data_IF_251303510126
#
_entry.id   IF_251303510126
#
_cell.length_a   1.000
_cell.length_b   1.000
_cell.length_c   1.000
_cell.angle_alpha   90.00
_cell.angle_beta   90.00
_cell.angle_gamma   90.00
#
_symmetry.space_group_name_H-M   'P 1'
#
loop_
_entity.id
_entity.type
_entity.pdbx_description
1 polymer ?
#
# COMPACT_ATOMS: atom_id res chain seq x y z
N UNK A 1 4.22 -10.86 -12.94
CA UNK A 1 4.47 -9.50 -12.98
C UNK A 1 4.07 -8.67 -14.01
N UNK A 2 3.16 -7.50 -13.89
CA UNK A 2 2.91 -6.66 -14.58
C UNK A 2 3.43 -5.24 -14.45
N UNK A 3 3.90 -4.36 -15.21
CA UNK A 3 4.12 -3.44 -15.25
C UNK A 3 3.33 -2.39 -15.97
N UNK A 4 2.96 -1.50 -15.14
CA UNK A 4 1.48 -0.60 -15.22
C UNK A 4 1.92 1.15 -15.35
N UNK A 5 0.77 1.97 -17.05
CA UNK A 5 1.19 3.02 -16.43
C UNK A 5 -0.50 3.51 -16.62
N UNK A 6 -0.90 4.14 -15.00
CA UNK A 6 -2.27 4.51 -14.65
C UNK A 6 -2.17 6.21 -15.19
N UNK A 7 -3.42 6.39 -16.64
CA UNK A 7 -3.27 8.10 -16.99
C UNK A 7 -2.12 8.40 -17.23
N UNK A 8 -1.32 7.65 -17.77
CA UNK A 8 0.15 8.09 -18.31
C UNK A 8 1.27 7.87 -17.50
N UNK A 9 0.87 7.83 -16.03
CA UNK A 9 1.75 8.08 -14.78
C UNK A 9 2.72 6.42 -14.61
N UNK A 10 3.69 6.42 -14.16
CA UNK A 10 4.57 4.88 -13.88
C UNK A 10 4.30 5.19 -12.27
N UNK A 11 3.29 6.41 -11.40
CA UNK A 11 3.18 6.12 -10.28
C UNK A 11 1.65 5.85 -9.73
N UNK A 12 1.65 4.03 -9.87
CA UNK A 12 0.53 3.00 -9.84
C UNK A 12 -0.18 3.10 -8.26
N UNK A 13 0.90 3.80 -7.77
CA UNK A 13 0.50 3.35 -6.29
C UNK A 13 -0.15 4.36 -5.83
N UNK A 14 -0.09 5.45 -6.27
CA UNK A 14 -0.84 6.91 -5.78
C UNK A 14 -2.45 6.14 -6.30
N UNK A 15 -2.52 6.17 -7.19
CA UNK A 15 -4.27 5.45 -7.60
C UNK A 15 -4.89 3.99 -7.61
N UNK A 16 -4.28 3.49 -6.83
CA UNK A 16 -4.40 1.88 -6.54
C UNK A 16 -3.90 1.27 -5.26
N UNK A 17 -4.41 0.77 -4.49
CA UNK A 17 -3.65 -0.32 -3.32
C UNK A 17 -4.16 -1.70 -3.58
N UNK A 18 -3.53 -2.61 -3.38
CA UNK A 18 -3.77 -4.13 -3.53
C UNK A 18 -3.71 -4.32 -1.57
N UNK A 19 -4.47 -5.44 -1.18
CA UNK A 19 -4.49 -6.27 -0.30
C UNK A 19 -4.44 -7.52 -1.02
N UNK A 20 -4.65 -8.38 0.16
CA UNK A 20 -5.08 -9.91 -0.09
C UNK A 20 -6.69 -10.34 -0.62
N UNK A 21 -7.10 -9.37 -0.23
CA UNK A 21 -9.08 -9.48 -0.62
C UNK A 21 -9.56 -8.38 -2.16
N UNK A 22 -8.73 -7.74 -2.33
CA UNK A 22 -8.97 -6.95 -3.15
C UNK A 22 -8.27 -5.73 -4.03
N UNK A 23 -8.02 -5.37 -5.14
CA UNK A 23 -7.19 -3.61 -6.04
C UNK A 23 -8.94 -2.66 -5.49
N UNK A 24 -8.45 -1.78 -4.65
CA UNK A 24 -9.03 -0.53 -4.57
C UNK A 24 -8.26 0.37 -5.68
N UNK A 25 -9.25 1.01 -7.31
CA UNK A 25 -8.76 1.37 -8.15
C UNK A 25 -8.94 2.53 -8.60
N UNK A 26 -8.38 3.86 -8.86
CA UNK A 26 -9.43 4.79 -9.77
C UNK A 26 -10.27 4.40 -10.90
N UNK A 27 -11.39 5.20 -11.21
CA UNK A 27 -12.44 4.36 -11.81
C UNK A 27 -12.47 4.68 -12.80
N UNK A 28 -11.46 5.36 -14.06
CA UNK A 28 -11.41 5.58 -14.95
C UNK A 28 -10.19 5.15 -15.55
N UNK A 29 -10.21 3.54 -14.92
CA UNK A 29 -9.23 2.66 -15.79
C UNK A 29 -9.80 1.70 -17.08
N UNK A 30 -9.71 1.61 -18.28
CA UNK A 30 -9.99 0.74 -18.87
C UNK A 30 -10.13 -1.05 -18.81
N UNK A 31 -11.41 -1.39 -19.11
CA UNK A 31 -11.71 -3.02 -18.17
C UNK A 31 -10.04 -3.80 -18.46
N UNK A 32 -9.73 -3.67 -19.91
CA UNK A 32 -8.90 -4.64 -20.11
C UNK A 32 -7.68 -4.45 -18.87
N UNK A 33 -7.79 -3.28 -18.20
CA UNK A 33 -6.46 -3.05 -17.53
C UNK A 33 -6.51 -3.41 -15.97
N UNK A 34 -8.31 -3.68 -15.51
CA UNK A 34 -8.63 -3.92 -14.46
C UNK A 34 -8.79 -5.71 -14.73
N UNK A 35 -9.00 -6.00 -15.33
CA UNK A 35 -8.71 -7.66 -15.62
C UNK A 35 -7.39 -7.95 -15.56
N UNK A 36 -6.41 -7.38 -16.27
CA UNK A 36 -4.81 -7.40 -15.75
C UNK A 36 -4.69 -7.15 -15.01
N UNK A 37 -5.13 -6.17 -13.80
CA UNK A 37 -4.79 -6.38 -12.41
C UNK A 37 -5.32 -6.94 -11.77
N UNK A 38 -6.56 -7.76 -11.83
CA UNK A 38 -6.97 -8.64 -10.91
C UNK A 38 -6.56 -9.83 -11.46
N UNK A 39 -5.92 -10.29 -12.28
CA UNK A 39 -5.33 -12.01 -12.63
C UNK A 39 -3.86 -11.32 -12.08
N UNK A 40 -3.10 -10.64 -12.42
CA UNK A 40 -1.92 -10.49 -11.77
C UNK A 40 -2.08 -10.45 -9.90
N UNK A 41 -3.14 -9.87 -9.83
CA UNK A 41 -3.10 -9.71 -8.02
C UNK A 41 -3.58 -10.72 -7.73
N UNK A 42 -4.59 -11.49 -8.41
CA UNK A 42 -5.34 -12.57 -7.85
C UNK A 42 -6.55 -12.28 -6.90
N UNK A 43 -7.10 -11.01 -6.80
CA UNK A 43 -8.13 -10.62 -6.74
C UNK A 43 -8.71 -9.34 -7.25
N UNK A 44 -10.07 -9.40 -6.99
CA UNK A 44 -11.54 -8.63 -7.67
C UNK A 44 -10.63 -6.81 -7.77
N UNK A 45 -10.66 -6.51 -8.46
CA UNK A 45 -10.44 -5.04 -8.79
C UNK A 45 -11.66 -3.56 -8.56
N UNK A 46 -11.24 -3.14 -7.60
CA UNK A 46 -12.41 -2.31 -7.34
C UNK A 46 -12.42 -0.97 -7.35
N UNK A 47 -13.00 -0.70 -8.95
CA UNK A 47 -13.55 0.71 -9.25
C UNK A 47 -14.41 1.58 -8.31
N UNK A 48 -12.85 2.48 -7.74
CA UNK A 48 -13.80 3.43 -6.63
C UNK A 48 -13.16 5.02 -6.67
N UNK A 49 -13.43 5.71 -5.62
CA UNK A 49 -13.15 6.64 -4.88
C UNK A 49 -13.40 7.20 -3.69
N UNK A 50 -11.56 7.68 -2.96
CA UNK A 50 -12.44 8.39 -1.71
C UNK A 50 -11.98 9.58 -1.50
N UNK A 51 -13.35 10.44 -0.80
CA UNK A 51 -14.15 11.34 -1.11
C UNK A 51 -13.98 12.18 -2.24
N UNK A 52 -14.39 10.95 -3.33
CA UNK A 52 -13.84 11.71 -4.94
C UNK A 52 -12.88 11.71 -5.58
N UNK A 53 -11.99 11.82 -4.54
CA UNK A 53 -10.53 11.78 -5.15
C UNK A 53 -10.34 9.74 -5.54
N UNK A 54 -9.35 10.30 -6.53
CA UNK A 54 -8.90 8.94 -7.90
C UNK A 54 -7.74 8.54 -7.30
N UNK A 55 -7.11 9.20 -6.60
CA UNK A 55 -5.61 9.00 -5.81
C UNK A 55 -6.16 8.10 -4.65
N UNK A 56 -6.67 6.67 -5.00
CA UNK A 56 -7.34 5.65 -4.11
C UNK A 56 -6.18 5.23 -2.70
N UNK A 57 -5.53 4.75 -3.71
CA UNK A 57 -3.76 4.79 -3.27
C UNK A 57 -2.88 5.00 -2.03
N UNK A 58 -3.62 6.39 -2.25
CA UNK A 58 -2.82 7.20 -1.34
C UNK A 58 -3.62 7.74 -0.29
N UNK A 59 -4.72 7.20 -0.48
CA UNK A 59 -5.72 7.31 0.50
C UNK A 59 -6.87 6.22 1.45
N UNK A 60 -6.42 4.54 0.85
CA UNK A 60 -6.61 3.89 1.49
C UNK A 60 -5.49 2.94 1.67
N UNK A 61 -5.27 1.83 2.73
CA UNK A 61 -4.72 0.79 2.84
C UNK A 61 -5.68 -0.51 3.85
N UNK A 62 -4.88 -1.23 3.78
CA UNK A 62 -5.67 -2.81 4.44
C UNK A 62 -4.74 -3.97 4.66
N UNK A 63 -5.16 -4.91 5.50
CA UNK A 63 -4.73 -6.33 5.44
C UNK A 63 -5.61 -7.08 5.42
N UNK A 64 -5.97 -8.43 5.79
CA UNK A 64 -6.88 -9.18 6.17
C UNK A 64 -7.95 -8.57 7.14
N UNK A 65 -7.55 -8.23 7.96
CA UNK A 65 -8.51 -8.01 8.97
C UNK A 65 -9.31 -6.72 8.75
N UNK A 66 -9.13 -5.85 8.01
CA UNK A 66 -10.16 -4.44 7.50
C UNK A 66 -9.34 -3.75 6.71
N UNK A 67 -10.16 -2.95 6.11
CA UNK A 67 -9.58 -1.72 5.17
C UNK A 67 -9.41 0.22 5.84
N UNK A 68 -8.25 0.75 6.15
CA UNK A 68 -7.85 1.94 6.67
C UNK A 68 -7.96 2.89 5.76
N UNK A 69 -9.53 3.96 5.69
CA UNK A 69 -9.18 5.01 4.64
C UNK A 69 -9.64 6.22 5.26
N UNK A 70 -9.19 7.32 4.77
CA UNK A 70 -8.72 8.39 5.15
C UNK A 70 -10.53 9.16 5.28
N UNK A 71 -11.02 9.82 6.49
CA UNK A 71 -12.06 10.22 6.86
C UNK A 71 -13.33 10.94 6.01
N UNK A 72 -12.60 11.10 4.62
CA UNK A 72 -13.40 12.10 3.85
C UNK A 72 -14.26 10.72 2.91
N UNK A 73 -13.94 9.68 3.07
CA UNK A 73 -14.76 8.50 2.53
C UNK A 73 -15.82 8.96 2.63
N UNK A 74 -17.16 8.35 1.19
CA UNK A 74 -18.72 8.67 1.42
C UNK A 74 -18.97 7.32 1.91
N UNK A 75 -20.31 7.44 2.10
CA UNK A 75 -21.35 5.73 2.16
C UNK A 75 -21.24 5.26 1.19
N UNK A 76 -21.77 6.28 0.15
CA UNK A 76 -22.03 5.25 -1.32
C UNK A 76 -20.41 4.78 -1.95
N UNK A 77 -19.17 5.10 -1.36
CA UNK A 77 -17.96 4.70 -1.93
C UNK A 77 -17.80 3.54 -1.14
N UNK A 78 -18.31 3.68 0.67
CA UNK A 78 -18.01 2.11 1.50
C UNK A 78 -19.01 1.35 0.74
N UNK A 79 -20.18 1.44 0.56
CA UNK A 79 -21.04 0.51 -0.13
C UNK A 79 -20.50 -0.03 -1.47
N UNK A 80 -19.94 0.27 -2.17
CA UNK A 80 -19.27 0.06 -3.58
C UNK A 80 -18.00 -0.93 -3.10
N UNK A 81 -17.28 -0.53 -1.84
CA UNK A 81 -16.21 -1.63 -1.47
C UNK A 81 -16.62 -3.06 -0.99
N UNK A 82 -18.12 -2.46 -0.05
CA UNK A 82 -18.67 -3.21 0.70
C UNK A 82 -19.64 -4.79 -0.53
N UNK A 83 -19.72 -4.15 -1.45
CA UNK A 83 -20.52 -5.10 -2.76
C UNK A 83 -19.48 -6.30 -3.11
N UNK A 84 -18.15 -5.94 -2.82
CA UNK A 84 -17.00 -6.94 -3.14
C UNK A 84 -16.30 -7.90 -2.21
N UNK A 85 -15.66 -7.04 -1.07
CA UNK A 85 -15.23 -7.83 -0.09
C UNK A 85 -15.99 -7.63 1.52
N UNK A 86 -15.74 -8.38 2.00
CA UNK A 86 -16.80 -8.95 3.67
C UNK A 86 -15.31 -8.67 4.72
N UNK A 87 -14.70 -7.35 4.78
CA UNK A 87 -13.56 -6.70 5.82
C UNK A 87 -14.57 -5.35 6.22
N UNK A 88 -14.46 -4.75 7.16
CA UNK A 88 -14.87 -3.99 7.84
C UNK A 88 -13.89 -2.53 7.71
N UNK A 89 -14.49 -1.63 7.09
CA UNK A 89 -13.84 -0.58 6.85
C UNK A 89 -13.69 0.86 7.90
N UNK A 90 -12.72 1.04 8.44
CA UNK A 90 -12.41 2.13 9.01
C UNK A 90 -11.85 3.45 8.85
N UNK A 91 -12.41 4.43 9.55
CA UNK A 91 -12.51 5.82 8.70
C UNK A 91 -11.46 6.48 9.62
N UNK A 92 -9.94 6.88 9.21
CA UNK A 92 -8.91 7.20 10.01
C UNK A 92 -8.98 9.22 10.12
N UNK A 93 -8.89 8.95 11.52
CA UNK A 93 -9.52 10.68 11.75
C UNK A 93 -8.23 11.65 11.63
N UNK A 94 -8.49 13.05 11.57
CA UNK A 94 -7.50 13.70 11.36
C UNK A 94 -6.85 14.74 10.62
N UNK A 95 -6.11 15.67 10.61
CA UNK A 95 -5.69 15.91 9.45
C UNK A 95 -4.60 15.17 8.97
N UNK A 96 -3.66 14.43 9.36
CA UNK A 96 -2.79 13.49 8.79
C UNK A 96 -3.82 12.16 8.49
N UNK A 97 -4.38 12.02 7.54
CA UNK A 97 -5.66 11.00 7.17
C UNK A 97 -5.26 10.27 5.82
N UNK A 98 -3.92 11.02 5.13
CA UNK A 98 -3.99 9.98 4.06
C UNK A 98 -3.63 8.83 3.91
N UNK A 99 -4.64 7.91 4.37
CA UNK A 99 -4.39 6.15 4.80
C UNK A 99 -3.17 5.59 4.06
N UNK A 100 -2.85 5.43 3.03
CA UNK A 100 -2.06 4.72 2.14
C UNK A 100 -0.42 5.66 2.31
N UNK A 101 -0.73 6.49 2.54
CA UNK A 101 0.41 7.29 2.32
C UNK A 101 1.05 7.46 4.06
N UNK A 102 0.57 7.30 4.66
CA UNK A 102 0.79 7.42 6.19
C UNK A 102 1.09 5.88 7.11
N UNK A 103 0.88 5.15 6.89
CA UNK A 103 0.16 3.32 7.52
C UNK A 103 1.21 2.48 5.95
N UNK A 104 2.34 1.60 6.86
CA UNK A 104 2.77 0.43 6.05
C UNK A 104 2.46 -0.64 6.90
N UNK A 105 1.54 -2.00 6.34
CA UNK A 105 1.28 -2.47 7.38
C UNK A 105 1.24 -3.99 6.38
N UNK A 106 1.06 -5.24 6.83
CA UNK A 106 0.82 -6.29 6.63
C UNK A 106 -0.80 -6.99 7.72
N UNK A 107 -0.39 -8.29 8.07
CA UNK A 107 -1.32 -8.77 8.70
C UNK A 107 -0.63 -8.51 10.11
N UNK A 108 0.43 -8.56 10.41
CA UNK A 108 1.62 -9.03 11.11
C UNK A 108 1.46 -7.50 12.59
N UNK A 109 1.39 -6.52 11.51
CA UNK A 109 1.86 -5.24 11.86
C UNK A 109 1.22 -3.96 10.84
N UNK A 110 1.31 -2.95 11.58
CA UNK A 110 1.77 -1.92 10.83
C UNK A 110 2.78 -0.37 11.68
N UNK A 111 3.33 -0.12 10.54
CA UNK A 111 4.40 1.31 10.68
C UNK A 111 3.32 2.24 10.06
N UNK A 112 3.72 3.39 10.96
CA UNK A 112 2.85 4.60 10.64
C UNK A 112 3.62 6.04 11.00
N UNK A 113 3.06 7.03 10.47
CA UNK A 113 4.05 8.24 10.48
C UNK A 113 3.73 8.95 12.17
N UNK A 114 5.24 9.68 12.35
CA UNK A 114 5.29 9.65 13.57
C UNK A 114 4.35 10.66 14.33
N UNK A 115 3.80 11.61 13.26
CA UNK A 115 2.92 12.63 13.95
C UNK A 115 1.57 12.27 14.34
N UNK A 116 1.34 11.08 13.95
CA UNK A 116 -0.59 10.50 14.37
C UNK A 116 -1.12 10.83 15.69
N UNK A 117 -2.11 11.55 15.34
CA UNK A 117 -3.07 11.55 16.90
C UNK A 117 -2.94 10.30 17.49
N UNK A 118 -3.29 10.29 18.85
CA UNK A 118 -3.38 9.17 19.52
C UNK A 118 -4.52 8.31 18.80
N UNK A 119 -5.82 8.94 18.66
CA UNK A 119 -7.09 8.90 18.16
C UNK A 119 -6.68 7.93 16.63
N UNK A 120 -5.89 8.53 15.69
CA UNK A 120 -5.81 8.25 14.40
C UNK A 120 -4.71 6.07 14.47
N UNK A 121 -3.90 6.53 15.06
CA UNK A 121 -3.21 5.33 16.12
C UNK A 121 -4.25 4.46 16.41
N UNK A 122 -5.19 4.73 16.96
CA UNK A 122 -5.91 3.63 17.99
C UNK A 122 -7.38 3.25 15.89
N UNK A 123 -7.06 4.30 15.18
CA UNK A 123 -8.25 3.92 13.87
C UNK A 123 -7.18 3.08 13.41
N UNK A 124 -6.04 2.85 13.27
CA UNK A 124 -5.43 2.02 12.39
C UNK A 124 -5.41 1.03 13.01
N UNK A 125 -5.13 1.07 14.71
CA UNK A 125 -4.77 -0.43 15.75
C UNK A 125 -5.94 -1.92 15.47
N UNK A 126 -7.15 -0.80 15.45
CA UNK A 126 -8.41 -1.61 15.64
C UNK A 126 -9.44 -2.05 14.79
N UNK A 127 -8.97 -0.66 13.23
CA UNK A 127 -9.11 -1.22 11.92
C UNK A 127 -8.71 -2.46 10.79
N UNK A 128 -7.44 -2.81 11.87
CA UNK A 128 -6.09 -3.43 10.85
C UNK A 128 -5.98 -4.48 11.91
N UNK A 129 -6.76 -4.48 13.02
CA UNK A 129 -5.95 -5.48 14.31
C UNK A 129 -4.91 -6.00 14.69
N UNK A 130 -3.53 -5.32 14.31
CA UNK A 130 -2.40 -5.66 14.52
C UNK A 130 -1.67 -4.50 15.56
N UNK A 131 -0.58 -5.01 15.59
CA UNK A 131 0.29 -3.81 16.51
C UNK A 131 0.68 -2.68 15.46
N UNK A 132 0.49 -1.47 16.08
CA UNK A 132 0.75 -0.33 15.27
C UNK A 132 2.16 0.23 16.20
N UNK A 133 3.39 0.86 15.14
CA UNK A 133 4.57 1.29 15.43
C UNK A 133 4.83 2.84 15.04
N UNK A 134 5.33 3.94 15.61
CA UNK A 134 5.57 4.83 14.86
C UNK A 134 6.99 5.26 14.22
N UNK A 135 7.37 5.71 13.12
CA UNK A 135 8.61 6.28 13.16
C UNK A 135 8.63 6.92 11.60
N UNK A 136 10.32 6.94 11.15
CA UNK A 136 10.00 7.16 9.82
C UNK A 136 11.23 6.28 9.16
N UNK A 137 11.26 6.40 7.60
CA UNK A 137 12.07 5.47 6.92
C UNK A 137 12.72 6.69 5.77
N UNK A 138 14.28 6.91 6.03
CA UNK A 138 15.18 7.89 5.37
C UNK A 138 14.71 8.76 5.61
N UNK A 139 14.47 9.46 6.48
CA UNK A 139 13.76 11.22 6.90
C UNK A 139 12.37 11.34 6.31
N UNK A 140 11.50 9.97 5.56
CA UNK A 140 10.18 10.47 5.00
C UNK A 140 9.18 9.75 6.12
N UNK A 141 8.30 10.65 6.74
CA UNK A 141 7.26 10.51 7.34
C UNK A 141 6.22 10.05 6.80
N UNK A 142 5.60 9.84 5.72
CA UNK A 142 4.82 9.38 4.83
C UNK A 142 5.16 7.67 4.38
N UNK A 143 5.66 7.16 5.62
CA UNK A 143 5.83 5.66 5.45
C UNK A 143 5.77 4.42 4.56
N UNK A 144 4.18 4.74 4.28
CA UNK A 144 3.33 3.52 3.27
C UNK A 144 3.67 4.18 1.93
N UNK A 145 4.17 5.86 1.23
CA UNK A 145 4.70 5.54 0.45
C UNK A 145 6.76 5.51 0.21
N UNK A 146 7.08 5.45 1.57
CA UNK A 146 8.64 4.83 1.25
C UNK A 146 9.05 3.37 1.55
N UNK A 147 7.74 2.72 1.84
CA UNK A 147 7.66 1.40 1.84
C UNK A 147 6.31 0.91 1.34
N UNK A 148 6.34 -0.80 0.66
CA UNK A 148 5.86 -1.45 0.41
C UNK A 148 5.93 -3.09 0.94
N UNK A 149 5.07 -3.32 2.01
CA UNK A 149 5.17 -4.45 2.54
C UNK A 149 3.99 -5.41 2.05
N UNK A 150 4.20 -6.62 2.12
CA UNK A 150 3.56 -8.00 2.38
C UNK A 150 3.53 -9.12 3.43
N UNK A 151 3.37 -10.28 3.65
CA UNK A 151 3.69 -11.07 4.72
C UNK A 151 4.49 -12.16 4.36
N UNK A 152 5.75 -11.37 3.66
CA UNK A 152 7.09 -12.08 3.38
C UNK A 152 7.82 -11.07 2.82
N UNK A 153 7.76 -9.76 3.22
CA UNK A 153 9.03 -9.37 3.15
C UNK A 153 8.49 -7.81 2.73
N UNK A 154 9.37 -6.87 3.35
CA UNK A 154 9.45 -5.21 3.10
C UNK A 154 10.07 -4.52 2.12
N UNK A 155 10.00 -4.05 1.08
CA UNK A 155 10.82 -2.92 0.27
C UNK A 155 10.49 -2.00 0.47
N UNK A 156 11.54 -1.54 1.09
CA UNK A 156 11.70 0.38 1.14
C UNK A 156 12.64 1.20 0.70
N UNK A 157 12.61 2.39 1.13
CA UNK A 157 13.13 3.51 0.56
C UNK A 157 14.81 3.36 0.16
N UNK A 158 15.45 3.61 -0.46
CA UNK A 158 16.94 3.25 -0.91
C UNK A 158 18.01 3.72 0.29
N UNK A 159 17.62 4.20 1.01
CA UNK A 159 18.37 5.08 1.65
C UNK A 159 18.10 5.15 3.34
N UNK A 160 16.97 3.85 3.82
CA UNK A 160 16.72 3.14 5.18
C UNK A 160 18.07 3.14 5.94
N UNK A 161 18.07 3.20 6.96
CA UNK A 161 18.73 2.99 7.92
C UNK A 161 19.41 1.38 8.11
N UNK A 162 20.23 0.70 8.53
CA UNK A 162 19.56 -0.46 9.51
C UNK A 162 18.63 -0.79 10.59
N UNK A 163 18.85 0.39 11.53
CA UNK A 163 17.95 0.25 12.72
C UNK A 163 16.80 1.07 12.21
N UNK A 164 16.20 1.30 10.58
CA UNK A 164 14.84 1.78 10.77
C UNK A 164 13.95 0.26 9.83
N UNK A 165 15.16 -0.78 8.92
CA UNK A 165 14.56 -1.60 8.53
C UNK A 165 14.97 -2.62 10.04
N UNK A 166 15.54 -2.64 10.95
CA UNK A 166 15.83 -3.64 12.44
C UNK A 166 13.57 -3.53 12.71
N UNK A 167 13.69 -2.18 12.94
CA UNK A 167 12.01 -1.47 13.11
C UNK A 167 11.18 -1.91 12.61
N UNK A 168 10.97 -2.22 10.87
CA UNK A 168 10.39 -2.69 10.44
C UNK A 168 10.10 -3.95 10.30
N UNK A 169 11.20 -4.90 10.50
CA UNK A 169 11.33 -6.38 10.61
C UNK A 169 10.59 -7.06 12.00
N UNK A 170 10.84 -5.83 13.65
CA UNK A 170 10.03 -6.29 14.59
C UNK A 170 8.60 -6.26 14.57
N UNK A 171 8.27 -5.12 13.69
CA UNK A 171 6.94 -4.69 13.85
C UNK A 171 5.92 -5.12 12.78
N UNK A 172 6.54 -5.49 11.65
CA UNK A 172 5.81 -6.22 10.52
C UNK A 172 6.24 -7.51 10.25
N UNK A 173 7.35 -8.34 11.40
CA UNK A 173 7.43 -9.91 11.41
C UNK A 173 8.18 -10.53 10.34
N UNK A 174 9.10 -9.78 9.44
CA UNK A 174 9.16 -10.37 7.98
C UNK A 174 10.34 -9.39 7.75
N UNK A 175 11.13 -9.78 7.01
CA UNK A 175 12.38 -9.46 6.57
C UNK A 175 12.22 -8.19 5.52
N UNK A 176 12.87 -6.76 5.83
CA UNK A 176 13.27 -5.79 5.11
C UNK A 176 14.33 -5.26 4.38
N UNK A 177 14.19 -5.14 3.03
CA UNK A 177 15.40 -4.65 2.02
C UNK A 177 15.06 -3.53 1.55
N UNK A 178 16.53 -2.89 1.17
CA UNK A 178 16.16 -1.57 0.09
C UNK A 178 16.05 -1.49 -0.97
N UNK A 179 15.58 -0.70 -1.95
CA UNK A 179 15.66 -0.64 -3.05
C UNK A 179 14.67 0.60 -3.87
N UNK A 180 14.68 0.43 -5.30
CA UNK A 180 14.02 1.96 -5.80
C UNK A 180 12.98 1.13 -7.00
N UNK A 181 12.07 2.07 -7.45
CA UNK A 181 11.05 1.72 -8.28
C UNK A 181 11.04 3.07 -9.60
N UNK A 182 10.61 2.20 -11.05
CA UNK A 182 10.77 3.59 -12.01
C UNK A 182 12.06 4.23 -12.10
N UNK A 183 12.80 3.51 -12.53
CA UNK A 183 14.08 3.86 -13.02
C UNK A 183 14.81 4.94 -11.92
N UNK A 184 15.22 4.65 -10.43
CA UNK A 184 15.82 4.65 -9.75
C UNK A 184 15.05 6.15 -8.42
N UNK A 185 13.52 5.90 -8.31
CA UNK A 185 12.69 6.26 -7.86
C UNK A 185 12.36 5.72 -6.15
N UNK A 186 12.74 6.39 -5.56
CA UNK A 186 13.16 5.96 -3.40
C UNK A 186 11.43 6.18 -3.35
N UNK A 187 10.76 6.48 -3.22
CA UNK A 187 9.29 6.55 -2.83
C UNK A 187 8.41 4.76 -3.45
N UNK A 188 9.07 3.64 -3.42
CA UNK A 188 8.64 2.74 -3.89
C UNK A 188 6.73 2.40 -3.46
N UNK A 189 6.37 2.52 -2.48
CA UNK A 189 5.04 2.47 -2.50
C UNK A 189 4.29 3.68 -3.76
N UNK A 190 4.73 4.34 -4.07
CA UNK A 190 4.11 5.40 -4.81
C UNK A 190 4.15 4.39 -6.06
N UNK A 191 5.12 3.85 -6.84
CA UNK A 191 5.40 2.81 -7.97
C UNK A 191 5.15 1.70 -7.85
N UNK A 192 4.53 0.99 -7.14
CA UNK A 192 4.44 -0.22 -6.58
C UNK A 192 3.32 -0.78 -5.95
N UNK A 193 2.35 -1.50 -6.41
CA UNK A 193 1.34 -2.71 -5.74
C UNK A 193 1.61 -4.07 -5.36
N UNK A 194 1.52 -4.68 -4.43
CA UNK A 194 2.15 -6.03 -3.87
C UNK A 194 1.07 -6.48 -2.99
N UNK A 195 0.80 -7.73 -3.12
CA UNK A 195 0.39 -8.65 -1.83
C UNK A 195 0.79 -10.21 -1.74
N UNK A 196 0.05 -11.02 -1.53
CA UNK A 196 0.81 -11.88 -1.45
C UNK A 196 0.97 -12.97 -2.55
N UNK A 197 0.41 -12.25 -3.74
CA UNK A 197 0.09 -13.43 -4.72
C UNK A 197 0.75 -12.72 -6.49
N UNK A 198 1.11 -11.25 -6.35
CA UNK A 198 1.71 -11.06 -7.19
C UNK A 198 2.10 -9.09 -6.65
N UNK A 199 2.52 -9.33 -7.70
CA UNK A 199 2.67 -7.23 -7.80
C UNK A 199 2.74 -6.97 -9.12
N UNK A 200 2.24 -5.53 -9.02
CA UNK A 200 2.12 -4.81 -10.21
C UNK A 200 3.07 -3.42 -10.15
N UNK A 201 4.10 -3.22 -10.79
CA UNK A 201 4.97 -1.79 -10.70
C UNK A 201 4.68 -1.45 -12.27
N UNK A 202 5.47 0.23 -11.61
CA UNK A 202 5.30 1.35 -12.92
C UNK A 202 6.16 1.00 -14.18
N UNK A 203 5.24 1.40 -15.22
CA UNK A 203 6.23 1.06 -16.75
C UNK A 203 7.65 1.09 -16.80
N UNK A 204 8.11 2.33 -16.04
CA UNK A 204 9.45 2.53 -15.73
C UNK A 204 10.34 2.00 -14.69
N UNK A 205 9.49 1.27 -14.86
CA UNK A 205 10.75 -0.01 -13.60
C UNK A 205 11.55 -1.02 -14.51
N UNK A 206 12.65 -0.38 -14.09
CA UNK A 206 14.28 -1.30 -14.74
C UNK A 206 14.32 -2.49 -14.35
N UNK A 207 15.14 -3.59 -15.31
CA UNK A 207 14.92 -5.23 -14.57
C UNK A 207 15.71 -5.22 -13.71
N UNK A 208 17.17 -4.71 -13.05
CA UNK A 208 17.83 -4.54 -12.26
C UNK A 208 16.36 -4.37 -10.49
N UNK A 209 15.48 -3.45 -10.94
CA UNK A 209 14.52 -3.03 -9.83
C UNK A 209 13.73 -3.88 -9.77
N UNK A 210 13.40 -4.71 -10.75
CA UNK A 210 12.67 -5.94 -10.64
C UNK A 210 12.83 -7.40 -9.56
N UNK A 211 14.04 -7.50 -10.03
CA UNK A 211 15.15 -9.11 -9.16
C UNK A 211 14.99 -8.29 -8.09
N UNK A 212 14.97 -7.05 -7.54
CA UNK A 212 15.15 -6.22 -6.09
C UNK A 212 13.97 -6.92 -5.44
N UNK A 213 12.88 -6.33 -6.23
CA UNK A 213 11.36 -6.56 -5.81
C UNK A 213 11.19 -8.04 -5.40
N UNK A 214 11.24 -8.75 -6.52
CA UNK A 214 11.01 -10.23 -6.50
C UNK A 214 11.88 -10.92 -5.27
N UNK A 215 13.00 -10.11 -5.23
CA UNK A 215 14.05 -10.59 -3.11
C UNK A 215 13.25 -10.33 -2.47
N UNK A 216 13.26 -8.80 -2.16
CA UNK A 216 12.92 -8.33 -1.14
C UNK A 216 11.42 -8.42 -0.67
N UNK A 217 10.39 -8.75 -1.66
CA UNK A 217 9.10 -9.41 -1.24
C UNK A 217 8.41 -10.93 -1.49
N UNK A 218 9.48 -11.48 -1.33
CA UNK A 218 9.42 -13.13 -1.96
C UNK A 218 8.54 -13.86 -2.80
N UNK A 219 8.78 -13.34 -4.04
CA UNK A 219 8.25 -13.83 -5.09
C UNK A 219 9.19 -15.06 -5.97
N UNK A 220 10.48 -14.72 -5.33
CA UNK A 220 11.36 -15.58 -5.75
C UNK A 220 11.33 -17.30 -5.01
N UNK A 221 11.56 -18.42 -5.49
CA UNK A 221 11.49 -19.51 -5.05
C UNK A 221 13.25 -20.22 -4.87
#
# INVERSE_FOLDING_TARGET
MLRAAFSGSSYVGVFARATDDCVLVRPDLDESLLDDLSDELGVPAVPTTVGRSGTVGALATGNENGLVVSERVRETEIERIQDVVDVPITRMPGRINAAGNVVCCNDYGAYVHPDLSRDAVQAVKDGLDVPVERGVIAGVTTVGTAAVATNKGVLCHPKATDGELDALEDILDVPADIGTINYGGPLVGSGLLANDHGYVCGSDTSGPELGRIDAALGYID
#
